data_IF_091367570985
#
_entry.id   IF_091367570985
#
_cell.length_a   1.000
_cell.length_b   1.000
_cell.length_c   1.000
_cell.angle_alpha   90.00
_cell.angle_beta   90.00
_cell.angle_gamma   90.00
#
_symmetry.space_group_name_H-M   'P 1'
#
loop_
_entity.id
_entity.type
_entity.pdbx_description
1 polymer ?
#
# COMPACT_ATOMS: atom_id res chain seq x y z
N UNK A 1 16.89 -4.71 -9.71
CA UNK A 1 16.53 -3.06 -9.47
C UNK A 1 16.03 -2.35 -10.49
N UNK A 2 15.79 -2.12 -11.86
CA UNK A 2 15.16 -1.20 -12.55
C UNK A 2 13.60 -0.93 -12.13
N UNK A 3 12.96 -1.86 -11.52
CA UNK A 3 11.60 -1.39 -10.77
C UNK A 3 12.29 -1.08 -9.41
N UNK A 4 13.02 -0.85 -8.69
CA UNK A 4 13.09 0.00 -7.55
C UNK A 4 13.58 1.51 -7.99
N UNK A 5 13.97 1.56 -8.76
CA UNK A 5 14.21 3.08 -9.18
C UNK A 5 12.73 3.30 -9.60
N UNK A 6 12.08 3.34 -10.18
CA UNK A 6 10.81 3.30 -11.38
C UNK A 6 9.57 3.81 -10.06
N UNK A 7 9.91 2.35 -8.96
CA UNK A 7 9.20 2.89 -7.75
C UNK A 7 9.59 3.98 -6.54
N UNK A 8 10.96 4.10 -6.63
CA UNK A 8 11.46 5.26 -5.67
C UNK A 8 10.94 6.91 -6.51
N UNK A 9 10.75 6.96 -7.80
CA UNK A 9 10.22 8.05 -8.75
C UNK A 9 8.61 8.30 -8.28
N UNK A 10 8.07 6.96 -7.82
CA UNK A 10 6.83 7.59 -8.01
C UNK A 10 6.06 7.69 -6.06
N UNK A 11 4.92 8.50 -5.82
CA UNK A 11 4.43 8.73 -4.45
C UNK A 11 3.97 7.41 -4.36
N UNK A 12 4.32 6.27 -3.78
CA UNK A 12 3.41 4.81 -3.56
C UNK A 12 2.68 5.06 -2.53
N UNK A 13 1.47 5.05 -3.21
CA UNK A 13 0.68 4.67 -1.57
C UNK A 13 -0.18 3.15 -1.88
N UNK A 14 0.06 2.55 -0.83
CA UNK A 14 -0.27 1.03 -0.84
C UNK A 14 -1.63 1.15 0.29
N UNK A 15 -2.72 0.51 -0.03
CA UNK A 15 -4.37 0.66 0.38
C UNK A 15 -4.78 -0.88 0.31
N UNK A 16 -5.20 -1.17 1.81
CA UNK A 16 -5.50 -2.68 2.32
C UNK A 16 -6.48 -3.06 3.19
N UNK A 17 -7.49 -3.48 2.81
CA UNK A 17 -8.88 -3.88 3.82
C UNK A 17 -8.16 -4.34 5.08
N UNK A 18 -8.57 -3.93 6.93
CA UNK A 18 -7.79 -4.89 7.80
C UNK A 18 -8.52 -6.17 8.03
N UNK A 19 -9.64 -6.42 7.58
CA UNK A 19 -9.68 -8.12 7.41
C UNK A 19 -9.67 -8.78 5.97
N UNK A 20 -8.68 -8.37 4.85
CA UNK A 20 -9.08 -8.74 3.98
C UNK A 20 -7.99 -10.15 3.32
N UNK A 21 -8.24 -11.28 3.43
CA UNK A 21 -8.28 -13.11 3.81
C UNK A 21 -7.27 -13.24 2.38
N UNK A 22 -7.12 -12.56 1.47
CA UNK A 22 -6.00 -12.53 0.47
C UNK A 22 -4.85 -12.06 0.61
N UNK A 23 -4.72 -10.63 1.76
CA UNK A 23 -3.67 -9.99 2.18
C UNK A 23 -3.60 -9.73 3.77
N UNK A 24 -3.01 -11.68 4.35
CA UNK A 24 -2.61 -11.20 5.31
C UNK A 24 -1.61 -10.35 6.34
N UNK A 25 -1.77 -10.32 6.99
CA UNK A 25 -0.37 -9.27 8.32
C UNK A 25 0.83 -9.82 7.72
N UNK A 26 1.00 -10.76 7.59
CA UNK A 26 2.22 -11.44 7.27
C UNK A 26 2.89 -10.94 5.56
N UNK A 27 1.82 -11.30 4.90
CA UNK A 27 2.16 -10.45 3.33
C UNK A 27 2.39 -9.42 3.31
N UNK A 28 1.25 -8.21 4.45
CA UNK A 28 1.75 -7.07 4.48
C UNK A 28 2.98 -6.61 4.73
N UNK A 29 3.33 -7.31 5.84
CA UNK A 29 5.09 -7.00 6.28
C UNK A 29 6.15 -7.14 5.75
N UNK A 30 6.06 -8.86 4.91
CA UNK A 30 6.74 -8.53 3.90
C UNK A 30 6.75 -7.96 2.90
N UNK A 31 5.82 -7.45 2.02
CA UNK A 31 5.66 -6.09 1.16
C UNK A 31 6.67 -4.86 1.42
N UNK A 32 6.22 -4.95 2.92
CA UNK A 32 7.15 -3.06 3.57
C UNK A 32 8.28 -3.56 3.78
N UNK A 33 8.63 -4.35 4.03
CA UNK A 33 10.44 -4.98 4.02
C UNK A 33 10.76 -4.92 2.72
N UNK A 34 10.48 -5.59 2.02
CA UNK A 34 11.00 -5.40 0.52
C UNK A 34 11.16 -3.97 0.06
N UNK A 35 10.14 -3.31 0.70
CA UNK A 35 10.27 -2.04 -0.36
C UNK A 35 11.18 -1.14 0.61
N UNK A 36 11.14 -1.38 1.75
CA UNK A 36 12.11 -0.57 2.85
C UNK A 36 13.64 -1.03 2.76
N UNK A 37 14.06 -2.08 1.76
CA UNK A 37 15.13 -2.94 1.78
C UNK A 37 15.93 -2.03 0.29
N UNK A 38 14.78 -1.40 -0.71
CA UNK A 38 15.42 -0.87 -1.95
C UNK A 38 15.06 0.67 -1.56
N UNK A 39 14.98 1.44 -0.72
CA UNK A 39 14.68 2.26 -0.12
C UNK A 39 13.93 2.93 -0.78
N UNK A 40 12.57 2.28 -1.22
CA UNK A 40 11.51 2.83 -1.53
C UNK A 40 10.39 3.61 -0.56
N UNK A 41 10.32 4.69 -0.84
CA UNK A 41 9.30 5.32 -0.08
C UNK A 41 8.03 5.10 -0.27
N UNK A 42 7.15 4.83 0.83
CA UNK A 42 5.66 4.16 0.39
C UNK A 42 4.58 4.60 1.88
N UNK A 43 3.78 5.12 1.11
CA UNK A 43 2.38 5.49 2.57
C UNK A 43 1.54 4.21 2.43
N UNK A 44 1.30 3.88 3.82
CA UNK A 44 0.62 2.92 3.71
C UNK A 44 -1.26 3.50 4.59
N UNK A 45 -2.19 2.92 3.58
CA UNK A 45 -3.29 3.23 3.90
C UNK A 45 -4.27 2.08 4.36
N UNK A 46 -5.59 1.92 5.57
CA UNK A 46 -6.24 1.13 5.89
C UNK A 46 -7.41 1.32 5.83
N UNK A 47 -8.20 0.69 5.75
CA UNK A 47 -9.80 0.86 5.65
C UNK A 47 -10.09 0.07 6.41
N UNK A 48 -11.61 -0.26 7.45
CA UNK A 48 -12.26 -1.13 7.78
C UNK A 48 -13.16 -2.14 6.77
N UNK A 49 -12.56 -3.28 6.60
CA UNK A 49 -13.66 -4.34 5.65
C UNK A 49 -12.04 -5.12 4.71
N UNK A 50 -12.56 -6.24 3.94
CA UNK A 50 -12.58 -7.10 3.51
C UNK A 50 -11.81 -6.72 1.95
N UNK A 51 -11.59 -7.29 1.28
CA UNK A 51 -11.00 -7.54 -0.37
C UNK A 51 -12.14 -6.78 -1.50
N UNK A 52 -11.98 -5.13 -0.77
CA UNK A 52 -12.84 -4.53 -2.03
C UNK A 52 -12.13 -2.89 -2.44
N UNK A 53 -13.30 -2.13 -2.89
CA UNK A 53 -12.83 -1.07 -2.81
C UNK A 53 -13.71 -0.30 -2.34
N UNK A 54 -13.15 0.35 -1.11
CA UNK A 54 -13.77 1.56 -0.16
C UNK A 54 -13.73 2.53 -0.84
N UNK A 55 -14.92 3.16 -1.07
CA UNK A 55 -15.61 4.57 -1.28
C UNK A 55 -14.62 5.82 -0.39
N UNK A 56 -14.97 5.63 0.38
CA UNK A 56 -14.40 6.58 1.70
C UNK A 56 -12.65 6.84 1.29
N UNK A 57 -12.40 5.85 1.31
CA UNK A 57 -10.76 5.71 0.80
C UNK A 57 -10.12 5.88 -0.37
N UNK A 58 -11.35 5.74 -1.15
CA UNK A 58 -10.59 6.46 -2.58
C UNK A 58 -11.05 7.99 -2.68
N UNK A 59 -11.77 8.41 -2.10
CA UNK A 59 -12.08 10.01 -1.62
C UNK A 59 -10.64 10.57 -1.34
N UNK A 60 -10.53 9.85 -0.34
CA UNK A 60 -9.64 10.78 0.64
C UNK A 60 -7.86 10.96 0.11
N UNK A 61 -8.15 9.61 -1.49
CA UNK A 61 -6.59 9.87 -2.13
C UNK A 61 -6.43 10.82 -2.51
N UNK A 62 -7.58 11.16 -3.82
CA UNK A 62 -7.62 12.36 -4.48
C UNK A 62 -7.73 13.27 -3.80
N UNK A 63 -8.17 13.52 -2.38
CA UNK A 63 -7.88 14.58 -1.76
C UNK A 63 -6.15 15.08 -1.39
N UNK A 64 -5.71 13.93 -1.31
CA UNK A 64 -4.44 14.20 -0.81
C UNK A 64 -3.19 13.79 -1.74
N UNK A 65 -3.59 14.01 -2.95
CA UNK A 65 -2.66 14.01 -4.40
C UNK A 65 -2.70 15.11 -4.84
#
# INVERSE_FOLDING_TARGET
>A
DHHADRLRALNLTLVTGTEDPYVPQKRREAVRRRLRAHDVPVTVRTFDGGHHIDEATLRALVETS
#
